data_IF_415375449967
#
_entry.id   IF_415375449967
#
_cell.length_a   1.000
_cell.length_b   1.000
_cell.length_c   1.000
_cell.angle_alpha   90.00
_cell.angle_beta   90.00
_cell.angle_gamma   90.00
#
_symmetry.space_group_name_H-M   'P 1'
#
loop_
_entity.id
_entity.type
_entity.pdbx_description
1 polymer ?
#
# COMPACT_ATOMS: atom_id res chain seq x y z
N UNK A 1 11.17 -6.02 0.91
CA UNK A 1 10.22 -6.92 1.66
C UNK A 1 10.46 -7.82 1.60
N UNK A 2 10.42 -8.27 2.64
CA UNK A 2 10.48 -10.00 2.32
C UNK A 2 9.19 -11.08 2.69
N UNK A 3 8.80 -11.80 2.08
CA UNK A 3 7.45 -12.84 2.69
C UNK A 3 7.92 -13.95 2.94
N UNK A 4 6.99 -14.43 3.82
CA UNK A 4 7.22 -15.57 4.41
C UNK A 4 5.99 -16.06 4.33
N UNK A 5 5.74 -16.75 3.03
CA UNK A 5 4.74 -17.53 2.82
C UNK A 5 3.85 -19.16 3.77
N UNK A 6 4.54 -19.23 3.86
CA UNK A 6 3.98 -20.57 5.29
C UNK A 6 3.64 -20.08 6.29
N UNK A 7 4.24 -18.99 7.12
CA UNK A 7 3.36 -17.89 8.40
C UNK A 7 2.55 -16.80 7.68
N UNK A 8 2.53 -16.39 6.74
CA UNK A 8 1.63 -15.05 6.26
C UNK A 8 1.90 -14.06 6.56
N UNK A 9 3.38 -13.74 6.65
CA UNK A 9 3.98 -12.89 7.40
C UNK A 9 5.01 -12.16 6.07
N UNK A 10 4.89 -10.70 6.23
CA UNK A 10 5.96 -9.95 5.87
C UNK A 10 6.87 -9.07 6.82
N UNK A 11 8.47 -9.27 6.51
CA UNK A 11 8.62 -8.29 6.60
C UNK A 11 9.60 -6.80 5.77
N UNK A 12 8.57 -5.64 6.73
CA UNK A 12 9.29 -4.36 5.65
C UNK A 12 10.34 -3.35 6.16
N UNK A 13 11.16 -2.77 5.10
CA UNK A 13 12.17 -1.87 5.89
C UNK A 13 11.22 -0.74 5.97
N UNK A 14 11.93 -0.18 6.87
CA UNK A 14 11.53 0.96 7.98
C UNK A 14 12.40 1.84 7.28
N UNK A 15 13.10 2.14 6.41
CA UNK A 15 13.86 3.05 6.26
C UNK A 15 13.43 3.75 4.55
N UNK A 16 12.56 3.00 4.53
CA UNK A 16 11.71 3.17 2.63
C UNK A 16 10.42 3.84 3.09
N UNK A 17 10.28 4.94 2.28
CA UNK A 17 8.33 5.56 2.80
C UNK A 17 7.34 5.14 1.85
N UNK A 18 6.31 4.39 2.56
CA UNK A 18 5.88 3.54 1.45
C UNK A 18 4.33 3.24 2.14
N UNK A 19 3.45 2.87 1.43
CA UNK A 19 2.20 2.68 1.58
C UNK A 19 2.31 1.12 1.46
N UNK A 20 1.80 0.16 2.48
CA UNK A 20 1.41 -1.19 2.34
C UNK A 20 0.04 -1.47 2.34
N UNK A 21 -0.56 -2.26 1.39
CA UNK A 21 -1.60 -2.59 1.35
C UNK A 21 -1.93 -4.39 1.56
N UNK A 22 -2.82 -5.21 2.31
CA UNK A 22 -2.61 -6.07 3.06
C UNK A 22 -3.91 -7.05 2.16
N UNK A 23 -3.96 -7.99 1.32
CA UNK A 23 -5.09 -8.42 0.86
C UNK A 23 -4.95 -9.67 0.70
N UNK A 24 -5.72 -11.02 1.05
CA UNK A 24 -6.12 -12.20 0.34
C UNK A 24 -4.61 -12.88 0.72
N UNK A 25 -3.54 -12.71 1.68
CA UNK A 25 -2.49 -13.42 2.11
C UNK A 25 -1.16 -12.54 1.14
N UNK A 26 -1.75 -11.16 0.16
CA UNK A 26 -0.71 -10.65 -0.52
C UNK A 26 -0.51 -9.48 0.21
N UNK A 27 0.68 -8.68 -0.60
CA UNK A 27 1.27 -7.42 0.34
C UNK A 27 1.80 -6.77 -1.05
N UNK A 28 0.94 -5.70 -1.56
CA UNK A 28 1.33 -4.51 -2.73
C UNK A 28 1.61 -3.45 -1.76
N UNK A 29 2.94 -3.00 -2.33
CA UNK A 29 3.98 -2.08 -1.92
C UNK A 29 3.42 -0.48 -2.76
N UNK A 30 3.09 0.64 -2.04
CA UNK A 30 2.40 1.55 -2.66
C UNK A 30 3.97 2.48 -2.46
N UNK A 31 4.57 3.21 -3.56
CA UNK A 31 5.57 4.07 -2.87
C UNK A 31 5.43 5.48 -2.44
N UNK A 32 5.56 6.18 -1.40
CA UNK A 32 5.48 7.33 -1.30
C UNK A 32 5.25 8.96 -2.54
N UNK A 33 4.52 9.04 -2.71
CA UNK A 33 4.44 10.20 -3.44
C UNK A 33 5.59 11.65 -3.15
N UNK A 34 6.25 12.84 -3.37
CA UNK A 34 6.80 13.66 -3.11
C UNK A 34 5.48 14.34 -2.41
N UNK A 35 4.26 14.67 -3.29
CA UNK A 35 2.58 15.49 -3.11
C UNK A 35 1.88 14.88 -4.04
N UNK A 36 0.45 15.00 -3.40
CA UNK A 36 -0.72 14.58 -4.07
C UNK A 36 -1.45 13.62 -2.17
N UNK A 37 -2.23 12.58 -3.16
CA UNK A 37 -3.30 11.89 -2.06
C UNK A 37 -3.10 10.64 -2.65
N UNK A 38 -3.63 9.72 -1.61
CA UNK A 38 -4.03 8.08 -1.73
C UNK A 38 -5.18 8.03 -1.43
N UNK A 39 -5.78 7.36 -1.90
CA UNK A 39 -7.99 7.41 -1.78
C UNK A 39 -8.10 6.03 -1.85
N UNK A 40 -7.97 5.34 -0.57
CA UNK A 40 -8.39 3.56 -0.30
C UNK A 40 -9.51 3.57 -0.27
N UNK A 41 -10.40 2.80 -0.81
CA UNK A 41 -11.46 2.38 -1.19
C UNK A 41 -11.94 0.91 -0.20
N UNK A 42 -12.48 1.05 0.50
CA UNK A 42 -12.70 -0.61 1.63
C UNK A 42 -14.14 -0.40 0.91
N UNK A 43 -14.29 -2.43 0.96
CA UNK A 43 -15.84 -2.68 0.89
C UNK A 43 -15.70 -4.12 1.24
N UNK A 44 -16.95 -4.02 2.12
CA UNK A 44 -16.79 -5.58 3.00
C UNK A 44 -15.38 -6.12 3.96
N UNK A 45 -15.43 -4.84 4.34
CA UNK A 45 -13.84 -5.40 5.18
C UNK A 45 -12.31 -5.37 4.30
N UNK A 46 -12.78 -5.23 3.03
CA UNK A 46 -11.51 -5.33 2.12
C UNK A 46 -11.08 -4.11 1.15
N UNK A 47 -9.72 -3.75 1.37
CA UNK A 47 -9.54 -2.84 0.01
C UNK A 47 -9.66 -3.43 -1.32
N UNK A 48 -10.97 -2.59 -1.60
CA UNK A 48 -11.35 -2.62 -2.90
C UNK A 48 -10.70 -2.18 -3.86
N UNK A 49 -10.13 -0.88 -4.22
CA UNK A 49 -9.54 -0.38 -5.17
C UNK A 49 -8.44 0.86 -4.19
N UNK A 50 -7.31 1.13 -4.47
CA UNK A 50 -6.73 2.03 -4.61
C UNK A 50 -6.29 3.18 -5.90
N UNK A 51 -6.48 4.56 -5.47
CA UNK A 51 -6.21 5.53 -6.38
C UNK A 51 -5.55 6.75 -6.29
N UNK A 52 -4.56 7.09 -6.44
CA UNK A 52 -3.39 7.75 -6.90
C UNK A 52 -4.06 9.03 -7.45
N UNK A 53 -4.05 10.58 -7.16
CA UNK A 53 -3.78 11.57 -7.55
C UNK A 53 -3.20 12.26 -7.42
N UNK A 54 -2.07 12.22 -8.13
CA UNK A 54 -0.79 13.34 -8.31
C UNK A 54 -1.36 15.13 -8.43
N UNK A 55 -0.66 15.76 -7.39
CA UNK A 55 -1.89 17.53 -7.57
C UNK A 55 -0.67 18.42 -7.84
N UNK A 56 -0.77 18.38 -9.18
CA UNK A 56 0.19 20.09 -9.74
C UNK A 56 -0.19 21.00 -8.92
N UNK A 57 0.30 21.75 -8.56
CA UNK A 57 0.12 22.79 -7.30
C UNK A 57 0.22 24.16 -8.70
N UNK A 58 -0.63 25.06 -9.33
CA UNK A 58 -0.36 26.28 -9.97
C UNK A 58 -0.31 27.49 -9.37
#
# INVERSE_FOLDING_TARGET
>A
MKTDVEKMTAEIDLTENSLYIVKDGKVTKVPAIQHGEDKIVWKNGDVLDWVRSERVRV
#
